data_IF_672440877611
#
_entry.id   IF_672440877611
#
_cell.length_a   1.000
_cell.length_b   1.000
_cell.length_c   1.000
_cell.angle_alpha   90.00
_cell.angle_beta   90.00
_cell.angle_gamma   90.00
#
_symmetry.space_group_name_H-M   'P 1'
#
loop_
_entity.id
_entity.type
_entity.pdbx_description
1 polymer ?
#
# COMPACT_ATOMS: atom_id res chain seq x y z
N UNK A 1 -9.22 -25.22 3.83
CA UNK A 1 -9.13 -24.61 4.75
C UNK A 1 -9.59 -25.39 6.18
N UNK A 2 -8.81 -24.85 7.31
CA UNK A 2 -9.50 -25.62 8.46
C UNK A 2 -10.57 -24.57 9.03
N UNK A 3 -11.24 -25.12 9.93
CA UNK A 3 -12.37 -24.23 10.90
C UNK A 3 -11.02 -23.21 11.49
N UNK A 4 -10.35 -23.84 11.94
CA UNK A 4 -9.00 -23.13 12.81
C UNK A 4 -8.64 -21.85 12.47
N UNK A 5 -8.20 -22.10 10.75
CA UNK A 5 -7.26 -21.06 9.88
C UNK A 5 -8.56 -20.07 9.57
N UNK A 6 -9.87 -20.18 9.45
CA UNK A 6 -11.37 -19.03 9.17
C UNK A 6 -11.22 -18.45 10.63
N UNK A 7 -11.39 -18.72 11.52
CA UNK A 7 -11.41 -18.15 12.60
C UNK A 7 -10.22 -17.18 12.95
N UNK A 8 -8.92 -17.62 12.89
CA UNK A 8 -7.87 -17.01 12.73
C UNK A 8 -7.76 -15.75 11.98
N UNK A 9 -8.35 -15.98 10.45
CA UNK A 9 -8.46 -15.05 9.86
C UNK A 9 -9.39 -13.84 10.14
N UNK A 10 -10.45 -14.21 10.41
CA UNK A 10 -11.57 -13.79 11.09
C UNK A 10 -11.09 -12.71 12.25
N UNK A 11 -10.50 -13.08 13.32
CA UNK A 11 -9.85 -12.56 14.34
C UNK A 11 -8.30 -11.22 14.20
N UNK A 12 -7.86 -11.68 12.68
CA UNK A 12 -7.32 -10.61 11.77
C UNK A 12 -7.97 -9.72 11.15
N UNK A 13 -9.21 -9.59 11.01
CA UNK A 13 -10.03 -8.78 9.90
C UNK A 13 -10.44 -7.62 11.02
N UNK A 14 -11.02 -7.82 12.46
CA UNK A 14 -10.93 -7.07 13.21
C UNK A 14 -9.80 -6.06 13.44
N UNK A 15 -9.06 -6.58 13.09
CA UNK A 15 -7.39 -5.25 13.31
C UNK A 15 -7.14 -4.73 11.95
N UNK A 16 -7.17 -3.37 12.39
CA UNK A 16 -6.77 -2.24 11.02
C UNK A 16 -5.57 -2.45 10.43
N UNK A 17 -5.89 -3.11 9.93
CA UNK A 17 -4.74 -3.62 8.64
C UNK A 17 -4.68 -2.63 7.11
N UNK A 18 -4.31 -2.58 6.83
CA UNK A 18 -4.02 -1.61 5.37
C UNK A 18 -3.43 -0.48 5.61
N UNK A 19 -3.64 0.02 4.61
CA UNK A 19 -3.57 1.78 4.21
C UNK A 19 -4.32 2.96 4.34
N UNK A 20 -4.25 3.93 5.76
CA UNK A 20 -4.58 5.07 5.60
C UNK A 20 -4.25 6.26 5.27
N UNK A 21 -5.15 6.51 3.76
CA UNK A 21 -4.68 7.90 3.16
C UNK A 21 -5.32 8.86 4.14
N UNK A 22 -4.03 9.90 4.14
CA UNK A 22 -4.04 11.14 5.26
C UNK A 22 -4.62 12.17 4.33
N UNK A 23 -3.53 12.22 3.10
CA UNK A 23 -4.28 13.17 2.20
C UNK A 23 -3.59 12.95 0.66
N UNK A 24 -4.20 13.67 -0.13
CA UNK A 24 -3.76 13.79 -1.72
C UNK A 24 -3.85 14.76 -2.13
N UNK A 25 -2.94 15.34 -3.00
CA UNK A 25 -2.90 17.01 -3.48
C UNK A 25 -1.74 17.13 -4.15
N UNK A 26 -2.31 18.07 -5.33
CA UNK A 26 -1.61 18.86 -6.10
C UNK A 26 -0.62 19.17 -5.92
N UNK A 27 0.83 19.25 -6.86
CA UNK A 27 1.87 19.98 -6.29
C UNK A 27 1.94 21.17 -5.53
N UNK A 28 1.06 22.24 -6.23
CA UNK A 28 0.29 23.40 -5.53
C UNK A 28 -0.55 22.96 -4.40
N UNK A 29 -0.05 22.20 -3.40
CA UNK A 29 -1.33 21.60 -2.39
C UNK A 29 -2.77 21.58 -2.68
N UNK A 30 -3.28 21.74 -3.59
CA UNK A 30 -4.75 21.94 -3.35
C UNK A 30 -4.98 20.30 -3.63
N UNK A 31 -6.56 20.19 -2.89
CA UNK A 31 -6.73 18.85 -2.43
C UNK A 31 -7.32 18.00 -4.05
N UNK A 32 -6.79 17.19 -4.45
CA UNK A 32 -7.25 16.19 -5.54
C UNK A 32 -7.94 15.14 -5.17
N UNK A 33 -9.44 14.94 -5.90
CA UNK A 33 -10.35 14.04 -5.66
C UNK A 33 -9.94 12.83 -5.67
N UNK A 34 -10.28 11.99 -4.69
CA UNK A 34 -9.96 10.50 -5.19
C UNK A 34 -11.09 9.40 -4.61
N UNK A 35 -11.21 8.44 -4.98
CA UNK A 35 -11.99 7.48 -4.77
C UNK A 35 -11.06 6.06 -4.55
N UNK A 36 -11.43 5.39 -3.29
CA UNK A 36 -11.03 3.91 -3.22
C UNK A 36 -11.98 2.88 -3.05
N UNK A 37 -11.58 2.42 -4.09
CA UNK A 37 -12.48 0.64 -4.34
C UNK A 37 -11.44 -0.70 -4.10
N UNK A 38 -11.75 -1.39 -2.91
CA UNK A 38 -10.57 -2.06 -2.40
C UNK A 38 -9.21 -1.98 -2.29
N UNK A 39 -8.18 -1.77 -3.38
CA UNK A 39 -7.19 -1.72 -3.20
C UNK A 39 -6.46 -0.73 -4.32
N UNK A 40 -7.67 0.04 -4.79
CA UNK A 40 -7.34 0.46 -6.04
C UNK A 40 -8.39 1.93 -5.48
N UNK A 41 -7.16 3.11 -5.86
CA UNK A 41 -7.35 4.35 -5.66
C UNK A 41 -7.67 4.97 -6.73
N UNK A 42 -8.39 5.81 -7.41
CA UNK A 42 -8.72 6.33 -8.74
C UNK A 42 -8.42 8.26 -8.49
N UNK A 43 -7.39 8.69 -8.67
CA UNK A 43 -7.95 10.45 -8.89
C UNK A 43 -8.37 10.88 -10.09
N UNK A 44 -9.02 11.76 -9.57
CA UNK A 44 -9.38 12.59 -10.58
C UNK A 44 -9.44 14.01 -11.00
N UNK A 45 -8.25 14.41 -12.03
CA UNK A 45 -7.52 15.74 -11.95
C UNK A 45 -8.23 16.16 -12.50
N UNK A 46 -8.04 17.38 -12.64
CA UNK A 46 -9.49 18.78 -12.51
C UNK A 46 -9.53 18.66 -14.30
N UNK A 47 -8.56 18.51 -15.28
CA UNK A 47 -8.60 18.21 -16.17
C UNK A 47 -8.12 16.95 -16.82
N UNK A 48 -8.38 16.82 -17.97
CA UNK A 48 -7.22 15.12 -18.60
C UNK A 48 -6.46 15.88 -18.88
N UNK A 49 -5.64 14.99 -19.13
CA UNK A 49 -3.86 15.01 -19.35
C UNK A 49 -3.44 14.80 -20.98
N UNK A 50 -3.61 15.39 -21.12
CA UNK A 50 -3.26 15.33 -23.17
C UNK A 50 -2.03 14.44 -23.57
N UNK A 51 -1.79 13.71 -24.15
CA UNK A 51 -0.47 13.24 -24.83
C UNK A 51 0.70 13.86 -24.72
N UNK A 52 1.76 13.39 -23.88
CA UNK A 52 2.96 14.62 -23.59
C UNK A 52 2.83 15.08 -22.47
N UNK A 53 2.00 15.35 -21.85
CA UNK A 53 1.90 15.59 -20.46
C UNK A 53 1.67 15.07 -19.50
N UNK A 54 2.25 15.82 -18.22
CA UNK A 54 2.63 15.28 -17.06
C UNK A 54 1.59 15.71 -16.00
N UNK A 55 1.58 14.74 -14.94
CA UNK A 55 1.10 15.92 -13.89
C UNK A 55 1.80 15.22 -12.31
N UNK A 56 2.33 16.17 -11.74
CA UNK A 56 2.24 15.44 -10.38
C UNK A 56 1.76 15.83 -9.29
N UNK A 57 1.36 14.81 -7.85
CA UNK A 57 0.48 14.71 -7.27
C UNK A 57 1.56 14.46 -6.15
N UNK A 58 0.93 14.39 -4.59
CA UNK A 58 1.85 13.87 -3.55
C UNK A 58 0.74 13.20 -3.04
N UNK A 59 0.70 12.19 -2.15
CA UNK A 59 0.07 11.07 -1.24
C UNK A 59 0.86 11.03 0.28
N UNK A 60 -0.14 10.86 0.99
CA UNK A 60 0.55 11.08 2.63
C UNK A 60 -0.48 9.78 2.90
N UNK A 61 0.17 8.84 3.26
CA UNK A 61 -0.32 7.59 4.10
C UNK A 61 0.53 7.18 5.27
N UNK A 62 -0.45 6.25 6.16
CA UNK A 62 0.32 5.38 7.01
C UNK A 62 -0.35 3.93 6.58
N UNK A 63 0.27 3.16 7.35
CA UNK A 63 -0.32 1.89 7.46
C UNK A 63 0.50 0.95 8.52
N UNK A 64 0.29 0.01 9.70
CA UNK A 64 0.89 -0.46 10.51
C UNK A 64 1.58 -1.52 10.05
N UNK A 65 3.02 -1.73 10.51
CA UNK A 65 3.43 -3.10 10.38
C UNK A 65 3.14 -4.30 11.33
N UNK A 66 2.79 -4.83 10.99
CA UNK A 66 2.38 -6.21 11.67
C UNK A 66 3.43 -7.33 11.72
N UNK A 67 3.43 -7.54 13.05
CA UNK A 67 4.32 -8.81 13.63
C UNK A 67 4.53 -10.32 12.44
N UNK A 68 5.73 -11.06 11.95
CA UNK A 68 5.33 -11.98 10.83
C UNK A 68 4.76 -12.76 10.90
N UNK A 69 4.60 -13.60 12.73
CA UNK A 69 3.56 -14.32 13.15
C UNK A 69 2.31 -14.65 13.07
N UNK A 70 1.67 -13.01 13.11
CA UNK A 70 0.63 -12.70 13.25
C UNK A 70 -0.45 -12.88 11.45
N UNK A 71 0.03 -12.84 10.66
CA UNK A 71 0.00 -13.22 9.08
C UNK A 71 0.84 -13.57 8.79
N UNK A 72 0.44 -14.47 7.65
CA UNK A 72 1.27 -15.41 6.54
C UNK A 72 1.22 -13.66 5.44
N UNK A 73 2.50 -13.35 4.80
CA UNK A 73 2.45 -12.41 3.88
C UNK A 73 4.21 -12.00 3.93
N UNK A 74 4.42 -11.15 2.70
CA UNK A 74 6.03 -10.94 2.57
C UNK A 74 6.25 -9.70 3.32
N UNK A 75 5.34 -8.85 3.97
CA UNK A 75 5.57 -7.86 5.19
C UNK A 75 5.13 -7.83 6.47
N UNK A 76 6.48 -7.55 7.64
CA UNK A 76 5.84 -7.50 8.92
C UNK A 76 7.42 -7.24 9.88
N UNK A 77 7.41 -7.58 10.79
CA UNK A 77 8.93 -7.27 11.69
C UNK A 77 8.65 -8.66 12.27
N UNK A 78 9.79 -9.08 12.67
CA UNK A 78 10.24 -10.61 13.59
C UNK A 78 11.06 -9.86 14.83
N UNK A 79 11.02 -9.88 15.61
CA UNK A 79 11.54 -9.64 17.26
C UNK A 79 12.04 -10.57 17.42
N UNK A 80 13.96 -10.39 17.87
CA UNK A 80 14.51 -11.54 18.61
C UNK A 80 14.81 -10.18 19.82
N UNK A 81 14.66 -11.46 20.91
CA UNK A 81 14.71 -11.34 22.20
C UNK A 81 16.06 -11.44 22.92
N UNK A 82 17.13 -12.27 21.97
CA UNK A 82 18.12 -12.97 22.47
C UNK A 82 19.61 -12.32 22.25
N UNK A 83 19.25 -11.51 21.35
CA UNK A 83 20.33 -10.18 21.13
C UNK A 83 20.73 -9.35 22.53
N UNK A 84 22.24 -9.34 22.29
CA UNK A 84 23.36 -8.74 23.09
C UNK A 84 22.58 -7.22 23.78
N UNK A 85 22.16 -6.74 22.98
CA UNK A 85 21.20 -5.55 23.36
C UNK A 85 20.11 -5.64 24.22
N UNK A 86 19.88 -4.54 25.06
CA UNK A 86 18.85 -4.71 26.44
C UNK A 86 17.63 -4.28 25.53
N UNK A 87 16.63 -5.32 25.35
CA UNK A 87 15.57 -4.84 24.92
C UNK A 87 15.23 -5.46 23.01
N UNK A 88 16.35 -6.60 22.74
CA UNK A 88 16.97 -7.27 21.40
C UNK A 88 16.84 -6.57 20.58
N UNK A 89 16.66 -7.04 19.01
CA UNK A 89 16.08 -6.30 17.80
C UNK A 89 15.23 -6.70 16.94
N UNK A 90 14.69 -5.84 16.11
CA UNK A 90 13.37 -6.26 14.98
C UNK A 90 14.02 -5.94 14.06
N UNK A 91 13.74 -6.88 13.10
CA UNK A 91 14.05 -6.69 11.59
C UNK A 91 12.84 -6.73 10.88
N UNK A 92 12.25 -5.47 10.25
CA UNK A 92 11.36 -5.21 9.20
C UNK A 92 11.67 -5.42 7.70
N UNK A 93 10.52 -6.44 6.84
CA UNK A 93 10.28 -6.73 5.80
C UNK A 93 9.29 -5.84 5.01
N UNK A 94 9.79 -5.12 4.26
CA UNK A 94 8.49 -4.67 3.75
C UNK A 94 8.19 -4.11 2.31
N UNK A 95 7.06 -5.17 2.17
CA UNK A 95 6.84 -5.34 0.38
C UNK A 95 5.80 -4.65 0.23
N UNK A 96 5.46 -3.60 -1.04
CA UNK A 96 4.36 -3.17 -1.47
C UNK A 96 3.70 -2.20 0.08
N UNK A 97 4.59 -1.66 0.22
CA UNK A 97 4.79 -0.89 1.21
C UNK A 97 3.68 0.86 0.68
N UNK A 98 4.16 1.54 -0.11
CA UNK A 98 3.94 2.08 -0.75
C UNK A 98 2.87 2.57 -2.14
N UNK A 99 2.18 3.17 -2.60
CA UNK A 99 0.80 3.04 -3.39
C UNK A 99 1.83 3.19 -4.39
N UNK A 100 1.31 2.40 -6.05
CA UNK A 100 2.05 2.02 -7.42
C UNK A 100 0.97 2.36 -8.08
N UNK A 101 1.18 3.68 -9.17
CA UNK A 101 0.51 2.97 -10.57
C UNK A 101 -0.23 1.75 -10.96
N UNK A 102 -1.53 1.61 -11.40
CA UNK A 102 -2.02 0.34 -11.84
C UNK A 102 -1.53 -0.03 -12.98
N UNK A 103 -1.86 -1.16 -13.46
CA UNK A 103 -1.77 -1.44 -14.83
C UNK A 103 -3.05 -0.97 -15.79
N UNK A 104 -2.52 -0.88 -17.30
CA UNK A 104 -3.82 -0.94 -18.12
C UNK A 104 -3.65 -1.71 -18.75
N UNK A 105 -4.60 -2.49 -19.52
CA UNK A 105 -5.01 -2.69 -21.01
C UNK A 105 -6.12 -2.78 -21.34
N UNK A 106 -6.13 -2.99 -23.16
CA UNK A 106 -7.46 -2.67 -23.25
C UNK A 106 -8.75 -3.63 -23.57
N UNK A 107 -7.98 -4.94 -22.96
CA UNK A 107 -9.44 -6.12 -22.61
C UNK A 107 -9.41 -6.29 -20.99
N UNK A 108 -8.91 -5.03 -20.36
CA UNK A 108 -9.63 -5.34 -18.77
C UNK A 108 -9.50 -3.70 -18.11
N UNK A 109 -8.93 -2.91 -19.24
CA UNK A 109 -9.07 -1.42 -18.80
C UNK A 109 -7.77 -1.83 -17.09
N UNK A 110 -8.03 -0.65 -16.65
CA UNK A 110 -7.17 -0.51 -14.92
C UNK A 110 -7.36 -1.70 -13.88
N UNK A 111 -6.17 -2.19 -13.63
CA UNK A 111 -6.35 -3.59 -13.17
C UNK A 111 -4.74 -3.80 -12.10
N UNK A 112 -4.65 -4.09 -11.15
CA UNK A 112 -3.73 -4.66 -10.14
C UNK A 112 -2.89 -5.88 -10.45
N UNK A 113 -3.40 -6.66 -11.31
CA UNK A 113 -3.18 -7.73 -11.38
C UNK A 113 -1.47 -7.75 -11.92
N UNK A 114 -0.74 -8.55 -11.50
CA UNK A 114 0.94 -8.51 -11.63
C UNK A 114 1.38 -7.51 -12.06
N UNK A 115 2.64 -7.25 -11.69
CA UNK A 115 4.10 -6.70 -11.64
C UNK A 115 4.44 -6.10 -13.50
N UNK A 116 3.28 -5.69 -13.73
CA UNK A 116 3.50 -5.23 -15.33
C UNK A 116 3.67 -4.04 -15.42
N UNK A 117 4.06 -3.05 -14.15
CA UNK A 117 3.59 -1.46 -14.22
C UNK A 117 5.68 -1.95 -14.48
N UNK A 118 6.44 -0.78 -14.87
CA UNK A 118 7.66 -0.27 -14.88
C UNK A 118 7.31 1.24 -14.64
N UNK A 119 7.87 2.14 -13.60
CA UNK A 119 7.89 2.98 -12.92
C UNK A 119 8.97 3.54 -12.33
N UNK A 120 9.73 4.90 -12.31
CA UNK A 120 10.46 4.89 -11.77
C UNK A 120 10.30 5.94 -10.49
N UNK A 121 10.75 5.47 -9.24
CA UNK A 121 10.21 6.08 -7.92
C UNK A 121 10.97 6.54 -7.30
N UNK A 122 10.94 7.61 -6.90
CA UNK A 122 11.38 8.92 -6.06
C UNK A 122 11.03 8.67 -4.45
N UNK A 123 11.65 8.09 -3.57
CA UNK A 123 11.16 8.67 -2.08
C UNK A 123 11.98 9.72 -1.46
N UNK A 124 11.58 10.57 -0.90
CA UNK A 124 12.04 11.61 -0.34
C UNK A 124 12.19 11.60 1.42
#
# INVERSE_FOLDING_TARGET
MSFHELRRQQGLADREYGFEILSVTTEGGSPLAQTIVGTLMRLDPKAPLAPGESITFKISWEHNIIEENAIWGRSGYEHFPDDEREGGNDIFLLAQWFPRMAAYTDYEGWHNKEFLGRGEFTLE
#
